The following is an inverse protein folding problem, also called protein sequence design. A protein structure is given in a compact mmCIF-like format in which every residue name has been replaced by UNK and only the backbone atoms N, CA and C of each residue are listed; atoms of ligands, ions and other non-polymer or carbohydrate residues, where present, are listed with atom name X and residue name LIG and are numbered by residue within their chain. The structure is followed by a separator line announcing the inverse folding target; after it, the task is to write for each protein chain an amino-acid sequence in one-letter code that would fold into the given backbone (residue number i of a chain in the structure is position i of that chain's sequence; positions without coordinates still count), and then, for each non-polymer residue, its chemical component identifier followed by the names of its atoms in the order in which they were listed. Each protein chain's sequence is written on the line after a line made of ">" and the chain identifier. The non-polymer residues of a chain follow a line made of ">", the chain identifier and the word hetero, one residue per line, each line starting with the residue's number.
data_IF_225381946007
#
_entry.id   IF_225381946007
#
_cell.length_a   1.000
_cell.length_b   1.000
_cell.length_c   1.000
_cell.angle_alpha   90.00
_cell.angle_beta   90.00
_cell.angle_gamma   90.00
#
_symmetry.space_group_name_H-M   'P 1'
#
loop_
_entity.id
_entity.type
_entity.pdbx_description
1 polymer ?
#
# COMPACT_ATOMS: atom_id res chain seq x y z
N UNK A 1 15.76 0.62 -14.06
CA UNK A 1 14.73 -0.72 -13.84
C UNK A 1 13.65 -0.22 -14.65
N UNK A 2 12.73 -1.20 -15.28
CA UNK A 2 11.58 -1.54 -16.03
C UNK A 2 10.50 -0.44 -15.58
N UNK A 3 9.76 0.22 -16.26
CA UNK A 3 8.09 0.87 -15.22
C UNK A 3 7.37 -0.15 -15.04
N UNK A 4 6.41 -0.28 -14.54
CA UNK A 4 4.72 -1.24 -14.85
C UNK A 4 4.22 -1.20 -16.06
N UNK A 5 4.19 -1.98 -16.57
CA UNK A 5 3.24 -1.66 -17.51
C UNK A 5 1.82 -2.70 -17.95
N UNK A 6 0.78 -1.75 -18.28
CA UNK A 6 -0.91 -2.65 -18.66
C UNK A 6 -0.73 -2.47 -20.05
N UNK A 7 -1.08 -3.33 -21.29
CA UNK A 7 -1.90 -3.10 -22.26
C UNK A 7 -2.59 -3.17 -22.12
N UNK A 8 -4.14 -3.35 -22.88
CA UNK A 8 -5.39 -3.48 -23.08
C UNK A 8 -6.01 -4.01 -22.18
N UNK A 9 -5.05 -3.95 -20.85
CA UNK A 9 -6.02 -4.81 -19.84
C UNK A 9 -6.96 -4.90 -19.00
N UNK A 10 -7.44 -5.78 -18.94
CA UNK A 10 -9.33 -6.04 -18.32
C UNK A 10 -9.20 -6.65 -16.62
N UNK A 11 -10.35 -6.32 -16.02
CA UNK A 11 -10.91 -7.01 -15.22
C UNK A 11 -11.74 -7.61 -14.96
N UNK A 12 -12.29 -9.23 -14.91
CA UNK A 12 -13.67 -9.54 -14.80
C UNK A 12 -14.21 -10.05 -13.69
N UNK A 13 -15.33 -9.91 -13.26
CA UNK A 13 -15.53 -10.34 -11.86
C UNK A 13 -17.02 -10.97 -12.17
N UNK A 14 -17.01 -12.20 -11.90
CA UNK A 14 -18.65 -12.65 -12.46
C UNK A 14 -19.12 -12.81 -13.80
N UNK A 15 -18.58 -12.75 -14.80
CA UNK A 15 -19.05 -12.31 -16.04
C UNK A 15 -19.16 -10.67 -16.68
N UNK A 16 -18.83 -10.00 -15.48
CA UNK A 16 -19.21 -8.31 -15.68
C UNK A 16 -17.62 -7.57 -15.86
N UNK A 17 -17.21 -7.02 -16.44
CA UNK A 17 -16.06 -6.40 -16.73
C UNK A 17 -16.20 -5.21 -15.72
N UNK A 18 -15.15 -5.15 -14.90
CA UNK A 18 -15.37 -4.35 -13.71
C UNK A 18 -14.01 -3.19 -14.28
N UNK A 19 -12.78 -3.30 -14.72
CA UNK A 19 -12.17 -2.34 -14.75
C UNK A 19 -11.44 -2.50 -16.41
N UNK A 20 -11.30 -1.66 -17.50
CA UNK A 20 -10.75 -1.68 -18.17
C UNK A 20 -11.59 -1.96 -19.80
N UNK A 21 -11.04 -1.97 -21.05
CA UNK A 21 -9.56 -1.58 -21.42
C UNK A 21 -8.75 -0.87 -20.74
N UNK A 22 -7.45 -1.11 -20.17
CA UNK A 22 -6.70 -0.10 -19.62
C UNK A 22 -5.11 0.15 -20.20
N UNK A 23 -4.67 1.16 -20.95
CA UNK A 23 -2.77 1.21 -21.22
C UNK A 23 -2.48 1.72 -20.04
N UNK A 24 -1.85 1.51 -19.39
CA UNK A 24 -0.94 2.39 -17.67
C UNK A 24 0.69 2.06 -18.35
N UNK A 25 0.96 2.47 -17.69
CA UNK A 25 2.98 2.74 -17.73
C UNK A 25 3.25 3.99 -16.92
N UNK A 26 3.46 3.18 -15.70
CA UNK A 26 4.07 3.87 -14.17
C UNK A 26 5.53 3.79 -14.12
N UNK A 27 6.57 4.45 -14.29
CA UNK A 27 7.40 4.83 -14.14
C UNK A 27 8.31 4.36 -13.20
N UNK A 28 10.08 4.06 -13.21
CA UNK A 28 10.58 4.33 -11.72
C UNK A 28 10.64 5.34 -11.10
N UNK A 29 10.59 5.44 -10.01
CA UNK A 29 10.40 7.05 -9.35
C UNK A 29 9.35 7.94 -9.14
N UNK A 30 8.01 7.12 -9.48
CA UNK A 30 6.88 8.22 -9.55
C UNK A 30 6.15 7.64 -8.61
N UNK A 31 5.85 8.41 -8.16
CA UNK A 31 4.63 8.31 -6.85
C UNK A 31 3.13 8.83 -7.64
N UNK A 32 2.15 7.45 -7.68
CA UNK A 32 1.25 7.75 -8.31
C UNK A 32 0.02 7.56 -7.17
N UNK A 33 -1.06 8.59 -6.81
CA UNK A 33 -1.89 8.51 -6.10
C UNK A 33 -3.05 8.45 -7.31
N UNK A 34 -4.06 7.04 -6.72
CA UNK A 34 -5.21 6.72 -7.32
C UNK A 34 -6.46 7.01 -6.97
N UNK A 35 -7.40 7.89 -7.76
CA UNK A 35 -8.30 8.54 -6.72
C UNK A 35 -9.47 8.65 -7.60
N UNK A 36 -11.07 8.88 -6.62
CA UNK A 36 -12.26 8.64 -7.66
C UNK A 36 -12.59 8.03 -6.80
N UNK A 37 -14.26 7.73 -7.03
CA UNK A 37 -15.40 7.04 -6.11
C UNK A 37 -15.43 5.75 -5.07
N UNK A 38 -15.64 5.44 -4.60
CA UNK A 38 -15.62 4.05 -3.76
C UNK A 38 -16.21 3.06 -5.13
N UNK A 39 -15.76 1.85 -5.39
CA UNK A 39 -16.13 0.65 -6.33
C UNK A 39 -16.10 1.34 -7.78
N UNK A 40 -14.98 2.60 -8.39
CA UNK A 40 -14.37 2.98 -9.16
C UNK A 40 -13.22 2.38 -10.47
N UNK A 41 -12.80 1.10 -9.04
CA UNK A 41 -11.85 0.13 -9.51
C UNK A 41 -10.22 0.33 -9.28
N UNK A 42 -10.35 1.51 -8.23
CA UNK A 42 -9.10 1.71 -7.87
C UNK A 42 -8.06 0.34 -7.13
N UNK A 43 -8.49 -0.54 -6.24
CA UNK A 43 -8.65 -1.98 -5.74
C UNK A 43 -7.96 -3.03 -6.93
N UNK A 44 -8.83 -2.87 -7.89
CA UNK A 44 -8.76 -3.91 -8.86
C UNK A 44 -7.80 -3.48 -9.67
N UNK A 45 -7.08 -2.19 -9.92
CA UNK A 45 -6.16 -1.85 -10.56
C UNK A 45 -4.63 -2.01 -10.36
N UNK A 46 -5.04 -1.94 -8.51
CA UNK A 46 -3.54 -2.77 -8.05
C UNK A 46 -3.41 -3.73 -7.70
N UNK A 47 -4.59 -4.76 -7.31
CA UNK A 47 -4.45 -6.32 -7.54
C UNK A 47 -3.94 -6.74 -9.16
N UNK A 48 -4.49 -6.11 -10.25
CA UNK A 48 -3.83 -6.31 -11.57
C UNK A 48 -2.89 -5.69 -12.03
N UNK A 49 -2.09 -4.77 -11.14
CA UNK A 49 -0.35 -4.25 -11.32
C UNK A 49 0.14 -5.74 -10.60
N UNK A 50 -0.15 -5.66 -9.56
CA UNK A 50 0.51 -6.78 -8.35
C UNK A 50 0.52 -8.16 -9.36
N UNK A 51 -0.45 -8.84 -9.91
CA UNK A 51 -0.92 -10.09 -10.97
C UNK A 51 0.26 -10.28 -12.16
N UNK A 52 0.12 -8.96 -12.65
CA UNK A 52 1.21 -8.85 -14.07
C UNK A 52 2.37 -8.27 -13.57
N UNK A 53 2.74 -8.25 -12.56
CA UNK A 53 4.02 -7.72 -12.19
C UNK A 53 5.07 -9.34 -11.96
N UNK A 54 6.18 -9.44 -12.48
CA UNK A 54 7.53 -10.16 -12.15
C UNK A 54 7.91 -10.11 -10.97
N UNK A 55 7.92 -8.69 -10.26
CA UNK A 55 8.77 -8.06 -9.73
C UNK A 55 8.18 -8.53 -8.12
N UNK A 56 8.89 -8.53 -6.94
CA UNK A 56 8.65 -8.37 -5.90
C UNK A 56 8.04 -7.02 -5.43
N UNK A 57 6.92 -6.74 -5.47
CA UNK A 57 6.28 -5.66 -5.13
C UNK A 57 5.37 -5.85 -3.71
N UNK A 58 5.53 -4.91 -2.75
CA UNK A 58 4.64 -4.92 -1.75
C UNK A 58 3.80 -4.19 -1.90
N UNK A 59 2.76 -5.09 -1.62
CA UNK A 59 1.48 -5.19 -1.61
C UNK A 59 0.89 -4.71 -0.14
N UNK A 60 -0.02 -3.59 0.20
CA UNK A 60 -1.03 -3.16 1.37
C UNK A 60 -2.34 -3.45 0.93
N UNK A 61 -3.43 -4.54 1.06
CA UNK A 61 -4.79 -4.43 1.00
C UNK A 61 -5.42 -3.83 1.98
N UNK A 62 -6.70 -3.32 1.65
CA UNK A 62 -7.63 -2.96 1.77
C UNK A 62 -7.59 -3.26 2.91
N UNK A 63 -8.20 -4.86 3.36
CA UNK A 63 -8.73 -5.26 4.52
C UNK A 63 -7.50 -5.62 5.39
N UNK A 64 -6.03 -5.01 5.29
CA UNK A 64 -4.85 -5.42 5.78
C UNK A 64 -4.23 -6.09 6.18
N UNK A 65 -4.78 -7.53 5.84
CA UNK A 65 -4.13 -8.86 5.74
C UNK A 65 -3.42 -9.52 7.17
N UNK A 66 -3.68 -8.90 8.05
CA UNK A 66 -3.37 -8.92 9.12
C UNK A 66 -4.08 -10.27 9.87
N UNK A 67 -3.40 -11.08 10.41
CA UNK A 67 -3.56 -12.04 11.66
C UNK A 67 -3.63 -11.98 12.82
N UNK A 68 -4.94 -11.61 13.31
CA UNK A 68 -5.47 -11.03 14.61
C UNK A 68 -4.96 -11.87 15.98
N UNK A 69 -4.64 -12.95 16.00
CA UNK A 69 -4.04 -13.82 16.95
C UNK A 69 -2.79 -13.89 17.04
N UNK A 70 -1.78 -13.21 16.11
CA UNK A 70 -0.41 -13.22 16.25
C UNK A 70 0.00 -12.23 17.08
N UNK A 71 1.09 -11.88 17.72
CA UNK A 71 1.38 -10.51 17.81
C UNK A 71 1.71 -9.39 16.93
N UNK A 72 2.04 -8.09 16.82
CA UNK A 72 2.12 -7.30 16.21
C UNK A 72 3.82 -7.44 15.59
N UNK A 73 4.96 -7.88 16.02
CA UNK A 73 6.22 -8.39 16.15
C UNK A 73 5.60 -9.69 15.05
N UNK A 74 5.39 -10.52 15.12
CA UNK A 74 4.64 -11.69 13.92
C UNK A 74 4.24 -11.53 12.82
N UNK A 75 3.48 -9.72 12.65
CA UNK A 75 2.32 -9.72 11.91
C UNK A 75 3.46 -8.40 10.68
N UNK A 76 4.56 -7.70 11.33
CA UNK A 76 5.76 -6.68 11.07
C UNK A 76 6.32 -7.64 10.11
N UNK A 77 6.80 -8.96 11.01
CA UNK A 77 7.80 -10.23 10.40
C UNK A 77 7.45 -10.92 8.90
N UNK A 78 6.28 -11.02 8.99
CA UNK A 78 5.57 -11.00 8.01
C UNK A 78 5.93 -10.96 6.70
N UNK A 79 6.33 -9.48 6.40
CA UNK A 79 6.98 -8.76 5.61
C UNK A 79 7.94 -9.61 4.89
N UNK A 80 8.73 -9.51 5.40
CA UNK A 80 9.80 -10.58 5.50
C UNK A 80 10.38 -12.25 5.07
N UNK A 81 9.08 -12.79 5.28
CA UNK A 81 9.31 -14.29 5.16
C UNK A 81 9.66 -15.19 4.37
N UNK A 82 9.28 -14.58 2.58
CA UNK A 82 10.18 -14.67 1.35
C UNK A 82 11.71 -14.87 1.57
N UNK A 83 12.23 -13.52 2.49
CA UNK A 83 13.59 -13.45 2.27
C UNK A 83 14.00 -14.45 3.43
N UNK A 84 13.61 -15.51 3.56
CA UNK A 84 14.26 -16.35 4.95
C UNK A 84 13.94 -17.55 4.60
N UNK A 85 14.66 -19.16 4.99
CA UNK A 85 14.46 -20.13 4.95
C UNK A 85 12.96 -20.76 5.90
N UNK A 86 12.24 -21.49 5.14
CA UNK A 86 11.45 -21.58 5.96
C UNK A 86 11.53 -22.50 7.68
N UNK A 87 12.78 -23.12 7.83
CA UNK A 87 13.50 -23.54 9.09
C UNK A 87 13.49 -22.06 9.67
N UNK A 88 14.28 -21.37 9.51
CA UNK A 88 14.45 -20.27 10.17
C UNK A 88 13.64 -19.23 10.31
N UNK A 89 12.22 -19.32 9.85
CA UNK A 89 10.95 -18.52 10.01
C UNK A 89 10.39 -19.10 11.22
N UNK A 90 9.95 -20.76 11.05
CA UNK A 90 9.62 -21.72 12.10
C UNK A 90 10.21 -21.23 13.55
N UNK A 91 11.13 -21.50 13.28
CA UNK A 91 12.57 -20.73 14.39
C UNK A 91 11.95 -19.33 14.85
N UNK A 92 11.89 -18.46 14.39
CA UNK A 92 11.63 -17.32 14.66
C UNK A 92 10.26 -16.86 15.16
N UNK A 93 9.35 -17.81 14.72
CA UNK A 93 7.69 -17.56 15.38
C UNK A 93 7.62 -18.50 16.45
N UNK A 94 8.19 -19.45 16.88
CA UNK A 94 8.46 -20.10 18.21
C UNK A 94 8.89 -19.08 19.42
N UNK A 95 10.40 -18.93 19.11
CA UNK A 95 11.42 -17.96 19.78
C UNK A 95 12.21 -16.78 18.76
N UNK A 96 11.17 -15.39 19.07
CA UNK A 96 11.60 -14.16 18.24
C UNK A 96 13.34 -13.94 18.23
N UNK A 97 13.94 -14.30 17.30
CA UNK A 97 15.61 -13.80 17.00
C UNK A 97 15.67 -12.56 17.46
N UNK A 98 16.77 -11.73 18.49
CA UNK A 98 17.01 -10.53 18.91
C UNK A 98 17.05 -10.02 17.83
N UNK A 99 17.87 -10.19 16.80
CA UNK A 99 18.31 -9.13 15.74
C UNK A 99 16.65 -8.91 15.18
N UNK A 100 15.93 -9.77 14.78
CA UNK A 100 14.15 -9.27 14.22
C UNK A 100 13.99 -8.62 15.06
N UNK A 101 13.55 -8.67 16.42
CA UNK A 101 13.12 -7.96 17.54
C UNK A 101 13.33 -6.79 17.33
N UNK A 102 14.89 -6.33 17.08
CA UNK A 102 15.40 -5.16 16.88
C UNK A 102 15.06 -4.32 15.73
N UNK A 103 14.87 -4.91 14.70
CA UNK A 103 14.98 -4.74 13.34
C UNK A 103 13.11 -4.20 13.25
N UNK A 104 12.24 -5.21 13.96
CA UNK A 104 10.45 -4.70 13.86
C UNK A 104 10.40 -3.55 14.81
N UNK A 105 11.21 -3.37 15.78
CA UNK A 105 11.26 -2.14 16.68
C UNK A 105 11.73 -1.02 15.99
N UNK A 106 12.84 -1.25 15.47
CA UNK A 106 12.90 0.37 14.67
C UNK A 106 12.08 0.48 13.70
N UNK A 107 11.59 -0.08 12.81
CA UNK A 107 10.56 0.23 12.19
C UNK A 107 9.19 1.00 13.28
N UNK A 108 8.83 -0.12 13.52
CA UNK A 108 7.56 0.28 14.90
C UNK A 108 7.89 2.35 15.19
N UNK A 109 9.05 2.31 15.75
CA UNK A 109 9.33 3.35 16.51
C UNK A 109 9.23 4.43 15.66
N UNK A 110 9.02 4.53 13.91
CA UNK A 110 8.85 5.19 12.96
C UNK A 110 7.59 5.70 12.81
N UNK A 111 6.28 4.80 13.34
CA UNK A 111 5.10 4.92 13.91
C UNK A 111 4.52 5.20 14.86
N UNK A 112 4.92 5.57 15.68
CA UNK A 112 4.73 5.08 17.59
C UNK A 112 4.22 4.34 18.16
N UNK A 113 4.41 3.34 17.32
CA UNK A 113 3.76 1.61 17.79
C UNK A 113 4.82 0.69 18.55
N UNK A 114 5.86 1.15 19.05
CA UNK A 114 6.99 0.22 19.86
C UNK A 114 6.66 0.03 20.96
N UNK A 115 5.63 0.50 21.58
CA UNK A 115 5.48 -0.44 22.99
C UNK A 115 4.12 -1.26 22.72
N UNK A 116 3.85 -1.74 21.63
CA UNK A 116 2.53 -2.52 21.17
C UNK A 116 3.51 -4.19 20.64
N UNK A 117 4.62 -4.19 20.43
CA UNK A 117 5.26 -5.10 19.78
C UNK A 117 4.83 -6.47 20.21
N UNK A 118 4.09 -6.51 21.08
CA UNK A 118 3.94 -8.40 21.40
C UNK A 118 2.23 -8.19 21.87
N UNK A 119 1.95 -6.65 21.65
CA UNK A 119 0.40 -6.94 21.84
C UNK A 119 -0.30 -7.89 20.34
N UNK A 120 -1.38 -8.36 20.74
CA UNK A 120 -1.89 -9.28 19.93
C UNK A 120 -2.76 -8.51 18.81
N UNK A 121 -2.31 -8.41 17.75
CA UNK A 121 -2.97 -7.47 16.72
C UNK A 121 -4.61 -7.52 16.27
N UNK A 122 -5.39 -8.43 17.07
CA UNK A 122 -6.57 -8.09 17.36
C UNK A 122 -7.06 -6.92 18.77
N UNK A 123 -6.11 -7.17 19.74
CA UNK A 123 -6.86 -6.34 20.48
C UNK A 123 -6.71 -4.90 20.16
N UNK A 124 -6.37 -4.73 19.21
CA UNK A 124 -5.41 -3.03 18.71
C UNK A 124 -6.75 -2.14 18.10
N UNK A 125 -6.56 -1.10 18.19
CA UNK A 125 -7.77 0.24 17.67
C UNK A 125 -7.32 -0.25 16.24
N UNK A 126 -8.21 0.26 15.39
CA UNK A 126 -8.39 0.27 13.59
C UNK A 126 -7.28 1.07 12.84
N UNK A 127 -6.78 2.50 13.60
CA UNK A 127 -5.97 2.97 13.41
C UNK A 127 -4.10 2.33 13.49
N UNK A 128 -4.64 1.87 14.53
CA UNK A 128 -3.09 0.74 15.33
C UNK A 128 -2.92 -0.42 14.09
N UNK A 129 -4.07 -1.19 13.88
CA UNK A 129 -4.20 -2.24 13.01
C UNK A 129 -3.68 -1.66 11.77
N UNK A 130 -4.08 -0.51 11.01
CA UNK A 130 -3.51 -0.23 9.82
C UNK A 130 -2.10 0.82 9.57
N UNK A 131 -1.53 1.35 10.88
CA UNK A 131 -0.07 1.50 11.15
C UNK A 131 0.85 0.08 11.32
N UNK A 132 0.52 -1.13 11.92
CA UNK A 132 1.14 -3.04 11.87
C UNK A 132 1.41 -2.91 10.13
N UNK A 133 0.04 -2.66 9.62
CA UNK A 133 0.13 -3.17 8.14
C UNK A 133 0.92 -2.54 7.36
N UNK A 134 1.21 -1.30 7.66
CA UNK A 134 2.03 0.03 7.14
C UNK A 134 3.59 -0.63 7.51
N UNK A 135 3.90 -0.99 8.54
CA UNK A 135 4.73 -1.11 9.35
C UNK A 135 5.59 -2.42 8.53
N UNK A 136 4.57 -3.95 8.74
CA UNK A 136 4.94 -5.02 7.73
C UNK A 136 5.36 -4.58 6.41
N UNK A 137 4.69 -3.36 5.43
CA UNK A 137 5.22 -3.15 4.23
C UNK A 137 6.54 -2.38 4.24
N UNK A 138 6.53 -1.81 4.80
CA UNK A 138 8.11 -0.85 5.27
C UNK A 138 9.28 -2.04 5.80
N UNK A 139 8.96 -2.87 6.39
CA UNK A 139 9.64 -3.88 7.00
C UNK A 139 9.93 -5.41 5.57
N UNK A 140 9.00 -5.47 4.91
CA UNK A 140 9.30 -6.15 3.50
C UNK A 140 10.52 -5.20 2.52
N UNK A 141 10.03 -3.66 2.46
CA UNK A 141 10.90 -3.63 1.97
C UNK A 141 11.00 -3.40 0.31
N UNK A 142 11.69 -3.12 -0.48
CA UNK A 142 11.75 -2.99 -2.58
C UNK A 142 11.64 -1.72 -3.11
N UNK A 143 11.66 -1.92 -4.06
CA UNK A 143 11.62 -0.61 -4.82
C UNK A 143 10.25 0.01 -5.44
N UNK A 144 8.88 -1.08 -5.11
CA UNK A 144 7.56 -0.55 -5.66
C UNK A 144 6.60 -1.24 -4.38
N UNK A 145 6.03 0.21 -4.08
CA UNK A 145 4.52 -0.15 -3.13
C UNK A 145 3.37 -0.34 -3.80
N UNK A 146 2.53 -1.08 -3.53
CA UNK A 146 1.09 -0.86 -3.93
C UNK A 146 0.07 -0.82 -2.96
N UNK A 147 -0.15 -0.16 -2.27
CA UNK A 147 -1.28 0.45 -1.00
C UNK A 147 -2.63 0.68 -1.55
N UNK A 148 -3.63 0.13 -0.79
CA UNK A 148 -5.22 0.33 -0.93
C UNK A 148 -5.30 0.77 0.66
N UNK A 149 -6.01 2.16 0.31
CA UNK A 149 -6.50 3.13 1.68
C UNK A 149 -5.36 3.34 2.99
N UNK A 150 -3.89 2.93 2.33
CA UNK A 150 -2.69 3.18 3.57
C UNK A 150 -2.94 3.79 4.81
N UNK A 151 -4.14 5.18 4.90
CA UNK A 151 -4.06 5.94 5.65
C UNK A 151 -5.89 6.28 6.35
N UNK A 152 -6.67 5.73 5.87
CA UNK A 152 -7.64 5.89 5.92
C UNK A 152 -8.17 5.88 7.23
N UNK A 153 -7.87 5.15 8.01
CA UNK A 153 -8.20 5.66 9.65
C UNK A 153 -7.45 5.90 10.94
N UNK A 154 -6.73 6.65 10.15
CA UNK A 154 -5.73 7.74 10.69
C UNK A 154 -6.29 9.20 10.79
N UNK A 155 -6.04 9.67 12.18
CA UNK A 155 -5.79 11.12 12.11
C UNK A 155 -4.99 12.22 10.76
N UNK A 156 -4.70 12.88 11.09
CA UNK A 156 -4.31 14.11 9.99
C UNK A 156 -2.38 13.80 10.16
N UNK A 157 -1.76 14.53 11.86
CA UNK A 157 -0.63 13.84 11.59
C UNK A 157 0.02 12.75 11.22
N UNK A 158 -0.71 11.49 12.09
CA UNK A 158 -0.24 9.85 11.61
C UNK A 158 0.10 10.11 10.04
N UNK A 159 -1.48 10.19 9.67
CA UNK A 159 -1.57 10.14 8.06
C UNK A 159 -0.71 10.51 7.38
N UNK A 160 0.08 12.08 7.67
CA UNK A 160 1.59 12.58 7.57
C UNK A 160 2.59 11.70 7.44
N UNK A 161 3.05 11.03 8.75
CA UNK A 161 3.73 10.78 9.01
C UNK A 161 4.23 8.99 8.08
N UNK A 162 3.06 8.47 8.21
CA UNK A 162 2.52 7.21 7.58
C UNK A 162 3.19 7.67 5.84
N UNK A 163 2.40 8.28 5.31
CA UNK A 163 2.58 9.17 3.67
C UNK A 163 4.49 9.00 3.49
N UNK A 164 4.73 9.95 4.68
CA UNK A 164 6.34 10.35 4.33
C UNK A 164 7.33 8.97 4.43
N UNK A 165 6.82 8.19 5.53
CA UNK A 165 7.55 7.19 5.81
C UNK A 165 7.56 6.29 4.31
N UNK A 166 6.25 5.61 3.60
CA UNK A 166 5.90 4.96 2.32
C UNK A 166 6.78 5.83 1.40
N UNK A 167 6.85 6.79 1.24
CA UNK A 167 7.46 7.64 -0.10
C UNK A 167 8.96 8.01 0.11
N UNK A 168 9.52 7.58 1.46
CA UNK A 168 10.80 8.12 1.34
C UNK A 168 11.86 6.17 1.18
N UNK A 169 10.86 5.69 1.77
CA UNK A 169 11.15 3.96 1.37
C UNK A 169 10.90 3.40 0.26
N UNK A 170 9.86 3.88 -0.67
CA UNK A 170 9.56 3.06 -1.53
C UNK A 170 10.55 4.23 -2.85
N UNK A 171 11.08 3.53 -3.68
CA UNK A 171 11.49 4.01 -5.17
C UNK A 171 10.19 4.62 -5.61
N UNK A 172 9.47 4.21 -6.00
CA UNK A 172 7.72 3.98 -7.02
C UNK A 172 7.00 3.45 -6.03
N UNK A 173 6.02 3.98 -5.58
CA UNK A 173 4.35 4.14 -4.98
C UNK A 173 3.17 4.17 -6.07
N UNK A 174 2.67 3.20 -5.60
CA UNK A 174 1.07 3.88 -6.28
C UNK A 174 -0.28 3.05 -5.49
N UNK A 175 -0.48 4.24 -4.31
CA UNK A 175 -1.41 4.73 -3.67
C UNK A 175 -2.82 5.19 -4.18
N UNK A 176 -3.79 3.67 -3.60
CA UNK A 176 -5.02 4.69 -3.70
C UNK A 176 -5.87 5.21 -2.35
N UNK A 177 -6.56 6.21 -2.34
CA UNK A 177 -6.94 7.22 -1.40
C UNK A 177 -7.84 8.12 -1.89
N UNK A 178 -8.40 9.03 -0.84
CA UNK A 178 -10.09 9.63 -0.95
C UNK A 178 -9.33 11.01 -0.53
N UNK A 179 -8.01 10.94 0.11
CA UNK A 179 -7.74 12.11 0.89
C UNK A 179 -6.64 13.15 -0.53
N UNK A 180 -7.85 13.73 -1.13
CA UNK A 180 -6.95 14.95 -2.29
C UNK A 180 -5.82 16.10 -1.48
N UNK A 181 -5.62 15.72 -0.69
CA UNK A 181 -4.53 17.33 0.18
C UNK A 181 -3.14 16.05 -0.06
N UNK A 182 -3.51 14.86 1.09
CA UNK A 182 -2.84 13.89 0.94
C UNK A 182 -2.10 13.91 -0.40
N UNK A 183 -2.78 13.07 -0.98
CA UNK A 183 -2.32 13.00 -3.08
C UNK A 183 -1.96 14.28 -3.64
N UNK A 184 -2.24 15.82 -3.37
CA UNK A 184 -1.33 16.18 -4.16
C UNK A 184 -0.08 16.53 -3.39
N UNK A 185 -0.10 16.15 -2.32
CA UNK A 185 1.21 16.41 -1.26
C UNK A 185 2.31 15.84 -1.75
N UNK A 186 1.98 14.47 -1.59
CA UNK A 186 3.00 13.06 -1.72
C UNK A 186 3.32 12.33 -3.24
N UNK A 187 2.28 12.66 -3.96
CA UNK A 187 2.43 11.84 -5.23
C UNK A 187 2.72 13.05 -6.13
N UNK A 188 3.02 12.38 -7.39
CA UNK A 188 3.85 13.51 -8.54
C UNK A 188 2.77 13.35 -9.80
N UNK A 189 1.98 12.58 -9.83
CA UNK A 189 0.80 11.70 -10.66
C UNK A 189 0.00 11.48 -10.09
N UNK A 190 -1.36 12.00 -10.85
CA UNK A 190 -2.52 11.56 -10.11
C UNK A 190 -3.04 10.74 -11.32
N UNK A 191 -4.06 9.56 -10.87
CA UNK A 191 -5.04 8.91 -12.16
C UNK A 191 -6.01 8.81 -11.35
N UNK A 192 -6.95 9.51 -12.10
CA UNK A 192 -8.72 9.28 -11.39
C UNK A 192 -9.18 8.23 -12.42
N UNK A 193 -10.15 7.09 -11.77
CA UNK A 193 -10.62 6.24 -11.98
C UNK A 193 -12.10 6.69 -12.03
N UNK A 194 -12.61 6.54 -13.22
CA UNK A 194 -14.19 6.76 -13.06
C UNK A 194 -15.04 5.74 -13.91
N UNK A 195 -15.44 4.56 -13.33
CA UNK A 195 -16.57 3.72 -14.39
C UNK A 195 -15.91 2.33 -14.80
N UNK A 196 -14.44 2.00 -13.86
CA UNK A 196 -13.96 1.04 -14.20
C UNK A 196 -12.46 1.35 -15.64
N UNK A 197 -12.89 2.98 -15.96
CA UNK A 197 -11.51 3.47 -17.04
C UNK A 197 -10.85 4.35 -16.38
N UNK A 198 -9.85 4.56 -17.23
CA UNK A 198 -8.41 6.28 -16.53
C UNK A 198 -9.45 6.90 -17.22
N UNK A 199 -10.01 8.08 -16.43
CA UNK A 199 -10.33 9.16 -16.45
C UNK A 199 -10.14 10.67 -16.71
N UNK A 200 -8.57 10.65 -15.68
CA UNK A 200 -8.00 11.73 -15.82
C UNK A 200 -6.26 10.90 -15.28
N UNK A 201 -5.55 11.11 -16.10
CA UNK A 201 -4.29 11.01 -16.32
C UNK A 201 -2.89 12.08 -15.96
N UNK A 202 -2.73 12.83 -14.69
CA UNK A 202 -1.79 14.24 -15.11
C UNK A 202 -1.05 14.62 -13.80
N UNK A 203 -0.37 15.39 -13.92
CA UNK A 203 1.42 15.60 -12.92
C UNK A 203 0.11 15.91 -11.89
N UNK A 204 0.28 15.73 -10.58
CA UNK A 204 -0.52 16.22 -8.98
C UNK A 204 -0.63 17.75 -8.94
N UNK A 205 0.24 18.25 -9.35
CA UNK A 205 -0.02 20.12 -9.28
C UNK A 205 -0.46 20.43 -10.30
N UNK A 206 -1.49 19.94 -11.36
CA UNK A 206 -1.25 20.60 -12.93
C UNK A 206 -3.11 20.07 -12.71
N UNK A 207 -3.62 19.65 -11.35
CA UNK A 207 -4.75 18.78 -11.22
C UNK A 207 -5.50 19.76 -11.12
N UNK A 208 -7.04 20.72 -11.92
CA UNK A 208 -7.99 21.40 -11.45
C UNK A 208 -8.94 20.87 -10.48
N UNK A 209 -9.71 21.39 -9.83
CA UNK A 209 -10.70 20.90 -8.90
C UNK A 209 -12.10 20.69 -9.48
N UNK A 210 -12.25 20.80 -10.90
CA UNK A 210 -13.48 20.67 -12.02
C UNK A 210 -13.18 19.56 -12.60
N UNK A 211 -11.57 19.25 -12.46
CA UNK A 211 -11.11 17.79 -13.18
C UNK A 211 -11.45 16.73 -12.24
N UNK A 212 -11.65 17.27 -10.96
CA UNK A 212 -11.80 16.17 -10.00
C UNK A 212 -13.15 16.13 -9.38
N UNK A 213 -13.78 17.08 -9.15
CA UNK A 213 -15.29 17.05 -9.20
C UNK A 213 -16.00 16.19 -10.07
N UNK A 214 -15.46 15.94 -11.43
CA UNK A 214 -15.68 15.13 -12.17
C UNK A 214 -15.52 13.58 -11.97
N UNK A 215 -15.04 12.94 -11.24
CA UNK A 215 -14.48 11.97 -10.71
C UNK A 215 -15.43 11.46 -9.45
N UNK A 216 -16.12 12.15 -9.08
CA UNK A 216 -17.39 12.45 -7.62
C UNK A 216 -18.56 12.21 -8.34
#
# INVERSE_FOLDING_TARGET
>A
MNGLTLSQACADYGGNTVLGPIDLQINPGEHVALVGRSGAGKSTLLALLHDRSRRDIALMPQDLGLVDTLSVFHNVYMGQLAAHASIYNLANLIRPFRRQVIAVTSVLEQLDMEATIWARTGELSGGQRQRVAVARSLFQGGDVLLADEPVSALDGPRSEAVMQALTSTYTTTIIAMHDLTLARRYANRLIGIHNGMIALDTPAHSVSSSALDALY
#
